data_IF_135565333921
#
_entry.id   IF_135565333921
#
_cell.length_a   1.000
_cell.length_b   1.000
_cell.length_c   1.000
_cell.angle_alpha   90.00
_cell.angle_beta   90.00
_cell.angle_gamma   90.00
#
_symmetry.space_group_name_H-M   'P 1'
#
loop_
_entity.id
_entity.type
_entity.pdbx_description
1 polymer ?
#
# COMPACT_ATOMS: atom_id res chain seq x y z
N UNK A 1 -13.16 -4.47 42.54
CA UNK A 1 -11.99 -5.23 42.05
C UNK A 1 -11.48 -4.30 40.23
N UNK A 2 -10.41 -4.05 40.46
CA UNK A 2 -9.92 -3.17 39.56
C UNK A 2 -8.69 -3.83 38.63
N UNK A 3 -8.68 -4.06 37.23
CA UNK A 3 -7.60 -5.25 37.14
C UNK A 3 -7.32 -3.93 35.66
N UNK A 4 -6.43 -3.06 35.46
CA UNK A 4 -5.23 -2.64 35.04
C UNK A 4 -4.26 -3.45 33.95
N UNK A 5 -4.47 -2.90 32.56
CA UNK A 5 -3.92 -3.50 31.47
C UNK A 5 -3.96 -5.14 31.72
N UNK A 6 -4.93 -5.58 31.25
CA UNK A 6 -5.81 -6.98 30.99
C UNK A 6 -4.71 -7.71 29.86
N UNK A 7 -4.43 -9.20 30.25
CA UNK A 7 -3.68 -9.88 29.59
C UNK A 7 -4.33 -10.97 29.42
N UNK A 8 -4.19 -11.87 28.41
CA UNK A 8 -4.77 -13.40 28.11
C UNK A 8 -4.95 -14.29 29.16
N UNK A 9 -3.60 -14.50 30.15
CA UNK A 9 -3.47 -14.74 31.30
C UNK A 9 -4.54 -14.28 32.80
N UNK A 10 -5.40 -13.10 32.11
CA UNK A 10 -6.29 -12.90 33.38
C UNK A 10 -7.64 -12.91 33.35
N UNK A 11 -7.67 -13.78 31.80
CA UNK A 11 -9.14 -15.04 31.97
C UNK A 11 -9.30 -15.76 32.83
N UNK A 12 -10.52 -15.33 33.01
CA UNK A 12 -11.11 -16.73 33.60
C UNK A 12 -12.60 -16.34 34.96
N UNK A 13 -12.68 -17.25 35.74
CA UNK A 13 -13.90 -16.67 36.37
C UNK A 13 -13.53 -15.87 37.72
N UNK A 14 -13.81 -14.85 38.44
CA UNK A 14 -14.01 -14.28 39.01
C UNK A 14 -15.03 -13.95 40.10
N UNK A 15 -14.39 -14.62 41.78
CA UNK A 15 -15.43 -14.74 42.25
C UNK A 15 -15.27 -13.47 43.55
N UNK A 16 -16.69 -13.17 44.06
CA UNK A 16 -16.52 -12.52 44.99
C UNK A 16 -17.42 -12.49 46.12
N UNK A 17 -17.12 -13.12 47.28
CA UNK A 17 -17.91 -13.53 48.30
C UNK A 17 -17.98 -12.06 49.75
N UNK A 18 -18.81 -11.93 50.03
CA UNK A 18 -19.51 -10.71 50.84
C UNK A 18 -20.04 -11.69 51.65
N UNK A 19 -19.27 -11.47 53.05
CA UNK A 19 -19.35 -11.79 54.48
C UNK A 19 -19.89 -11.05 55.69
N UNK A 20 -20.54 -11.13 56.13
CA UNK A 20 -21.09 -10.15 57.45
C UNK A 20 -21.55 -11.41 58.86
N UNK A 21 -22.31 -10.93 59.46
CA UNK A 21 -22.60 -11.62 61.14
C UNK A 21 -23.73 -12.03 60.50
N UNK A 22 -24.82 -12.25 59.64
CA UNK A 22 -25.52 -12.95 59.86
C UNK A 22 -25.91 -13.97 58.28
N UNK A 23 -24.46 -13.98 57.64
CA UNK A 23 -24.36 -14.66 56.68
C UNK A 23 -23.36 -14.69 55.77
N UNK A 24 -23.01 -15.36 54.33
CA UNK A 24 -22.13 -15.35 53.12
C UNK A 24 -23.33 -15.08 51.98
N UNK A 25 -22.60 -14.29 51.32
CA UNK A 25 -23.13 -14.09 49.90
C UNK A 25 -21.97 -14.30 48.94
N UNK A 26 -22.49 -15.34 47.68
CA UNK A 26 -22.01 -15.70 46.63
C UNK A 26 -22.07 -14.90 45.14
N UNK A 27 -20.98 -14.18 44.68
CA UNK A 27 -21.80 -13.67 43.13
C UNK A 27 -20.46 -14.14 42.52
N UNK A 28 -20.34 -14.76 41.05
CA UNK A 28 -19.07 -14.66 40.13
C UNK A 28 -19.65 -14.25 38.89
N UNK A 29 -18.49 -14.14 38.35
CA UNK A 29 -18.62 -13.60 36.32
C UNK A 29 -17.59 -14.52 35.64
N UNK A 30 -17.30 -14.21 34.78
CA UNK A 30 -16.68 -14.79 33.47
C UNK A 30 -15.81 -13.81 32.79
N UNK A 31 -14.19 -13.85 32.87
CA UNK A 31 -13.50 -12.40 32.36
C UNK A 31 -13.09 -13.32 30.82
N UNK A 32 -13.50 -12.73 29.65
CA UNK A 32 -13.10 -13.55 28.45
C UNK A 32 -12.39 -12.37 27.98
N UNK A 33 -10.57 -12.42 27.74
CA UNK A 33 -9.84 -11.96 27.50
C UNK A 33 -9.56 -11.86 25.73
N UNK A 34 -9.68 -11.29 24.93
CA UNK A 34 -9.33 -11.12 23.84
C UNK A 34 -7.93 -10.52 23.33
N UNK A 35 -6.84 -10.34 22.77
CA UNK A 35 -6.28 -10.17 22.36
C UNK A 35 -6.19 -9.32 20.83
N UNK A 36 -6.89 -8.00 20.60
CA UNK A 36 -7.02 -7.14 19.17
C UNK A 36 -5.62 -7.84 18.80
N UNK A 37 -5.55 -8.20 17.33
CA UNK A 37 -4.08 -7.96 16.56
C UNK A 37 -4.11 -6.78 16.14
N UNK A 38 -2.85 -6.26 17.06
CA UNK A 38 -2.36 -5.26 16.92
C UNK A 38 -1.06 -5.29 15.72
N UNK A 39 -1.40 -4.93 14.40
CA UNK A 39 -0.71 -4.83 13.52
C UNK A 39 0.56 -4.13 13.35
N UNK A 40 1.35 -3.39 14.58
CA UNK A 40 2.00 -2.30 15.02
C UNK A 40 3.10 -3.59 15.23
N UNK A 41 2.96 -4.45 16.05
CA UNK A 41 3.48 -5.58 16.32
C UNK A 41 4.26 -6.81 15.28
N UNK A 42 2.90 -6.75 14.11
CA UNK A 42 3.79 -7.70 12.97
C UNK A 42 4.83 -7.25 12.66
N UNK A 43 5.68 -7.94 13.45
CA UNK A 43 7.87 -8.27 12.26
C UNK A 43 6.86 -8.15 10.77
N UNK A 44 7.03 -7.44 10.00
CA UNK A 44 7.47 -7.87 8.66
C UNK A 44 7.93 -9.06 8.65
N UNK A 45 7.62 -10.03 7.82
CA UNK A 45 8.41 -10.57 7.42
C UNK A 45 9.75 -10.47 6.67
N UNK A 46 10.61 -11.28 7.07
CA UNK A 46 12.13 -11.01 6.66
C UNK A 46 11.83 -11.28 4.94
N UNK A 47 12.87 -10.24 4.37
CA UNK A 47 12.79 -10.21 2.74
C UNK A 47 13.61 -10.97 2.28
N UNK A 48 13.25 -12.14 1.95
CA UNK A 48 14.06 -13.37 1.35
C UNK A 48 14.50 -12.68 0.18
N UNK A 49 15.76 -12.29 -0.33
CA UNK A 49 16.10 -11.77 -1.46
C UNK A 49 15.75 -13.46 -2.39
N UNK A 50 14.98 -13.50 -3.58
CA UNK A 50 15.15 -14.78 -4.03
C UNK A 50 16.77 -14.25 -5.37
N UNK A 51 16.91 -15.29 -5.51
CA UNK A 51 17.79 -15.55 -6.71
C UNK A 51 17.22 -15.28 -8.05
N UNK A 52 17.67 -15.07 -8.87
CA UNK A 52 17.78 -14.95 -10.75
C UNK A 52 16.61 -16.45 -10.99
N UNK A 53 17.29 -17.45 -10.36
CA UNK A 53 16.72 -18.56 -11.09
C UNK A 53 15.36 -19.18 -10.38
N UNK A 54 15.29 -18.75 -8.48
CA UNK A 54 14.02 -18.85 -8.33
C UNK A 54 13.00 -17.67 -8.75
N UNK A 55 13.38 -16.83 -9.20
CA UNK A 55 12.53 -15.88 -9.67
C UNK A 55 11.61 -16.63 -11.23
N UNK A 56 12.90 -17.17 -12.04
CA UNK A 56 12.33 -17.71 -13.57
C UNK A 56 11.63 -19.12 -12.80
N UNK A 57 11.74 -19.65 -12.16
CA UNK A 57 10.85 -21.04 -11.58
C UNK A 57 9.87 -20.76 -11.32
N UNK A 58 9.70 -19.57 -10.45
CA UNK A 58 7.85 -18.86 -9.99
C UNK A 58 7.32 -18.52 -11.53
N UNK A 59 7.91 -17.71 -12.25
CA UNK A 59 7.76 -17.18 -13.61
C UNK A 59 7.06 -18.45 -14.44
N UNK A 60 7.45 -19.66 -14.35
CA UNK A 60 7.08 -20.84 -15.06
C UNK A 60 6.23 -21.65 -14.76
N UNK A 61 6.20 -21.77 -13.45
CA UNK A 61 5.08 -22.28 -12.34
C UNK A 61 3.65 -21.25 -12.54
N UNK A 62 3.84 -20.08 -12.56
CA UNK A 62 2.83 -19.24 -12.36
C UNK A 62 2.37 -18.76 -14.06
N UNK A 63 3.15 -19.22 -14.99
CA UNK A 63 2.31 -19.47 -16.56
C UNK A 63 1.65 -20.62 -16.94
N UNK A 64 2.11 -21.58 -16.06
CA UNK A 64 1.68 -23.53 -15.98
C UNK A 64 0.04 -22.93 -15.46
N UNK A 65 0.02 -22.42 -14.25
CA UNK A 65 -0.94 -22.24 -13.43
C UNK A 65 -1.98 -21.36 -14.10
N UNK A 66 -1.18 -19.98 -14.28
CA UNK A 66 -2.21 -19.43 -15.56
C UNK A 66 -3.28 -19.82 -16.84
N UNK A 67 -2.92 -20.99 -16.94
CA UNK A 67 -2.82 -21.37 -18.33
C UNK A 67 -3.72 -22.30 -17.65
N UNK A 68 -3.18 -23.15 -17.06
CA UNK A 68 -4.38 -24.42 -16.29
C UNK A 68 -5.12 -25.55 -17.32
N UNK A 69 -5.81 -26.01 -17.34
CA UNK A 69 -6.01 -27.10 -18.33
C UNK A 69 -6.35 -26.17 -19.85
N UNK A 70 -5.69 -25.23 -20.26
CA UNK A 70 -5.76 -24.80 -21.98
C UNK A 70 -4.16 -24.89 -22.00
N UNK A 71 -3.29 -24.79 -21.08
CA UNK A 71 -1.81 -25.07 -21.21
C UNK A 71 -1.78 -26.46 -21.66
N UNK A 72 -2.54 -27.21 -20.64
CA UNK A 72 -2.03 -28.86 -21.45
C UNK A 72 -2.69 -29.22 -23.06
N UNK A 73 -3.89 -28.35 -23.46
CA UNK A 73 -4.56 -28.82 -24.22
C UNK A 73 -3.87 -28.26 -25.45
N UNK A 74 -3.05 -26.59 -25.21
CA UNK A 74 -2.46 -26.22 -26.21
C UNK A 74 -1.18 -27.49 -26.47
N UNK A 75 -0.55 -27.62 -25.93
CA UNK A 75 0.81 -27.92 -26.03
C UNK A 75 0.47 -29.88 -26.45
N UNK A 76 -0.66 -30.73 -25.87
CA UNK A 76 -1.18 -31.96 -26.66
C UNK A 76 -1.85 -31.69 -28.16
N UNK A 77 -2.37 -30.59 -28.25
CA UNK A 77 -2.96 -29.98 -29.58
C UNK A 77 -2.01 -30.11 -30.72
N UNK A 78 -1.70 -30.67 -32.16
CA UNK A 78 -1.18 -30.65 -32.98
C UNK A 78 -0.86 -29.31 -33.59
N UNK A 79 0.59 -29.30 -33.61
CA UNK A 79 1.24 -27.81 -34.30
C UNK A 79 0.81 -27.76 -35.55
N UNK A 80 -0.02 -25.95 -35.99
CA UNK A 80 -0.72 -26.14 -37.13
C UNK A 80 0.52 -26.13 -38.10
N UNK A 81 0.13 -26.76 -39.58
CA UNK A 81 1.34 -26.74 -40.62
C UNK A 81 1.23 -25.87 -40.74
N UNK A 82 2.28 -24.83 -40.95
CA UNK A 82 2.81 -23.73 -41.62
C UNK A 82 2.81 -23.53 -43.22
N UNK A 83 3.19 -24.63 -43.99
CA UNK A 83 2.72 -24.57 -45.02
C UNK A 83 1.16 -24.60 -45.15
N UNK A 84 0.08 -24.52 -44.75
CA UNK A 84 -1.06 -24.54 -44.66
C UNK A 84 -1.45 -23.30 -44.18
N UNK A 85 -0.72 -22.75 -43.13
CA UNK A 85 -1.15 -21.18 -42.79
C UNK A 85 -0.30 -20.30 -43.74
N UNK A 86 0.93 -20.59 -44.23
CA UNK A 86 0.83 -19.67 -45.52
C UNK A 86 0.05 -19.74 -46.96
N UNK A 87 -0.14 -20.61 -46.87
CA UNK A 87 -1.29 -20.74 -48.56
C UNK A 87 -2.73 -20.15 -48.20
N UNK A 88 -3.06 -19.79 -46.63
CA UNK A 88 -3.97 -19.41 -46.02
C UNK A 88 -3.83 -17.66 -46.39
N UNK A 89 -2.81 -17.33 -45.29
CA UNK A 89 -2.27 -16.07 -45.74
C UNK A 89 -2.89 -15.22 -46.92
N UNK A 90 -1.73 -16.10 -47.85
CA UNK A 90 -1.62 -16.15 -49.76
C UNK A 90 -3.25 -15.67 -50.01
N UNK A 91 -3.53 -16.38 -49.29
CA UNK A 91 -5.06 -16.47 -50.41
C UNK A 91 -6.19 -15.48 -49.20
N UNK A 92 -5.54 -15.19 -48.92
CA UNK A 92 -6.84 -14.20 -47.92
C UNK A 92 -6.88 -12.62 -48.32
N UNK A 93 -6.02 -11.82 -48.90
CA UNK A 93 -6.27 -10.86 -49.77
C UNK A 93 -4.85 -10.27 -50.69
N UNK A 94 -5.02 -10.07 -51.77
CA UNK A 94 -3.84 -9.33 -52.78
C UNK A 94 -2.76 -8.46 -51.20
N UNK A 95 -1.31 -8.90 -50.87
CA UNK A 95 -0.72 -8.41 -50.26
C UNK A 95 -0.27 -6.91 -51.00
N UNK A 96 -1.33 -5.94 -50.30
CA UNK A 96 -0.98 -4.51 -50.83
C UNK A 96 0.33 -4.17 -50.40
N UNK A 97 1.24 -3.82 -51.49
CA UNK A 97 2.84 -3.29 -50.72
C UNK A 97 2.69 -2.36 -49.95
N UNK A 98 3.53 -2.68 -48.87
CA UNK A 98 3.76 -1.96 -47.67
C UNK A 98 4.24 -0.45 -47.90
N UNK A 99 4.85 -0.34 -49.60
CA UNK A 99 5.25 1.30 -49.60
C UNK A 99 4.20 2.02 -50.33
N UNK A 100 3.65 2.87 -50.20
CA UNK A 100 2.88 3.69 -51.53
C UNK A 100 3.78 4.07 -52.16
N UNK A 101 3.10 4.26 -53.56
CA UNK A 101 3.90 4.67 -54.65
C UNK A 101 4.67 6.44 -54.41
N UNK A 102 3.79 7.02 -53.31
CA UNK A 102 4.79 8.38 -52.75
C UNK A 102 5.80 7.53 -52.14
N UNK A 103 5.74 6.45 -51.43
CA UNK A 103 6.88 6.60 -50.84
C UNK A 103 8.37 6.08 -51.69
N UNK A 104 7.88 5.26 -52.42
CA UNK A 104 8.57 4.79 -53.95
C UNK A 104 9.38 5.71 -54.33
N UNK A 105 8.37 7.05 -55.13
CA UNK A 105 9.36 8.00 -55.64
C UNK A 105 10.01 8.52 -55.01
N UNK A 106 10.06 9.12 -53.61
CA UNK A 106 10.66 9.82 -52.85
C UNK A 106 12.11 9.27 -52.47
N UNK A 107 11.81 8.15 -52.66
CA UNK A 107 13.58 7.62 -52.24
C UNK A 107 14.43 6.94 -54.15
N UNK A 108 13.16 6.99 -54.84
CA UNK A 108 13.55 6.34 -56.15
C UNK A 108 14.43 7.42 -56.73
N UNK A 109 13.55 9.29 -56.32
CA UNK A 109 13.94 9.86 -56.96
C UNK A 109 15.61 10.56 -56.91
N UNK A 110 16.11 10.66 -57.92
CA UNK A 110 17.69 11.44 -58.04
C UNK A 110 17.39 12.69 -57.11
N UNK A 111 18.80 12.58 -56.08
CA UNK A 111 18.40 13.85 -54.84
C UNK A 111 18.98 15.10 -55.46
N UNK A 112 18.79 15.96 -56.20
CA UNK A 112 19.74 16.87 -56.17
C UNK A 112 21.07 17.54 -54.72
N UNK A 113 21.71 18.00 -55.48
CA UNK A 113 23.26 18.62 -54.44
C UNK A 113 21.83 19.45 -53.46
N UNK A 114 21.63 20.15 -53.65
CA UNK A 114 20.74 21.05 -52.65
C UNK A 114 19.84 20.31 -51.28
N UNK A 115 19.42 18.99 -51.43
CA UNK A 115 19.07 17.95 -50.55
C UNK A 115 20.22 18.00 -49.61
N UNK A 116 21.63 17.60 -49.90
CA UNK A 116 22.76 17.61 -48.89
C UNK A 116 23.20 18.68 -47.88
N UNK A 117 22.22 20.22 -48.39
CA UNK A 117 22.49 21.14 -47.36
C UNK A 117 21.66 21.15 -46.53
N UNK A 118 20.33 20.50 -46.72
CA UNK A 118 19.61 20.50 -45.91
C UNK A 118 20.01 19.86 -44.60
N UNK A 119 20.42 18.96 -44.91
CA UNK A 119 21.05 17.82 -44.18
C UNK A 119 22.28 18.04 -43.34
N UNK A 120 22.74 19.80 -43.61
CA UNK A 120 23.86 20.04 -42.10
C UNK A 120 22.90 20.99 -41.70
N UNK A 121 21.59 20.97 -41.53
CA UNK A 121 21.11 22.32 -40.41
C UNK A 121 20.41 21.36 -38.86
N UNK A 122 21.02 19.59 -39.28
CA UNK A 122 20.00 19.26 -37.79
C UNK A 122 21.03 18.98 -36.83
N UNK A 123 22.46 19.56 -37.16
CA UNK A 123 23.20 19.59 -35.77
C UNK A 123 22.87 20.51 -34.87
N UNK A 124 21.46 20.82 -35.13
CA UNK A 124 21.30 22.36 -33.79
C UNK A 124 20.48 21.68 -33.07
N UNK A 125 21.06 21.14 -31.81
CA UNK A 125 20.29 20.08 -30.79
C UNK A 125 18.46 20.78 -30.38
N UNK A 126 17.95 19.52 -30.69
CA UNK A 126 16.69 19.20 -30.36
C UNK A 126 16.45 20.45 -28.73
N UNK A 127 15.79 20.86 -28.47
CA UNK A 127 15.24 21.53 -27.34
C UNK A 127 14.39 20.07 -26.67
N UNK A 128 14.76 20.13 -25.24
CA UNK A 128 13.93 19.44 -24.34
C UNK A 128 12.79 19.83 -24.76
N UNK A 129 11.65 18.48 -24.86
CA UNK A 129 10.21 18.82 -25.10
C UNK A 129 9.81 19.24 -23.32
N UNK A 130 9.02 20.09 -23.53
CA UNK A 130 8.83 21.07 -21.97
C UNK A 130 7.87 19.83 -21.67
N UNK A 131 7.15 19.13 -21.83
CA UNK A 131 6.22 17.82 -21.20
C UNK A 131 7.18 17.12 -20.37
N UNK A 132 8.21 17.24 -20.73
CA UNK A 132 9.66 16.63 -19.77
C UNK A 132 10.04 17.65 -18.36
N UNK A 133 9.67 18.55 -18.23
CA UNK A 133 9.78 19.72 -16.92
C UNK A 133 8.19 18.61 -15.88
N UNK A 134 8.47 18.55 -15.20
CA UNK A 134 7.56 18.00 -13.76
C UNK A 134 7.02 19.47 -12.96
N UNK A 135 5.89 19.45 -12.80
CA UNK A 135 5.88 20.79 -12.24
C UNK A 135 5.61 20.98 -11.01
N UNK A 136 6.51 21.91 -10.65
CA UNK A 136 6.74 22.36 -9.30
C UNK A 136 5.31 22.49 -8.52
N UNK A 137 5.56 21.63 -7.36
CA UNK A 137 4.30 21.11 -6.42
C UNK A 137 4.67 21.74 -5.28
N UNK A 138 4.35 22.51 -5.16
CA UNK A 138 4.19 23.79 -3.71
C UNK A 138 3.05 22.76 -2.89
N UNK A 139 3.97 21.44 -1.81
CA UNK A 139 3.07 21.23 -0.65
C UNK A 139 3.09 21.92 0.03
N UNK A 140 1.71 22.42 0.98
CA UNK A 140 1.30 22.90 2.15
C UNK A 140 1.70 22.19 2.83
N UNK A 141 2.30 22.94 3.95
CA UNK A 141 3.51 22.60 5.35
C UNK A 141 2.22 21.97 6.04
N UNK A 142 2.33 20.55 6.54
CA UNK A 142 1.49 20.04 7.32
C UNK A 142 0.96 20.63 8.58
N UNK A 143 -0.11 21.03 9.16
CA UNK A 143 0.00 21.09 10.34
C UNK A 143 0.06 20.33 11.31
N UNK A 144 0.94 20.29 12.09
CA UNK A 144 1.49 19.17 13.42
C UNK A 144 0.94 20.34 14.56
N UNK A 145 -0.26 19.84 15.04
CA UNK A 145 -0.88 20.10 16.40
C UNK A 145 0.19 19.10 17.28
N UNK A 146 0.77 19.66 18.37
CA UNK A 146 1.52 18.80 19.32
C UNK A 146 0.14 18.51 20.45
N UNK A 147 -0.09 18.02 20.87
CA UNK A 147 -1.24 17.10 21.81
C UNK A 147 -0.75 18.02 23.32
N UNK A 148 -1.64 19.23 23.45
CA UNK A 148 -1.14 19.63 24.61
C UNK A 148 -2.68 19.00 26.14
N UNK A 149 -2.09 18.41 26.96
CA UNK A 149 -2.94 17.90 27.83
C UNK A 149 -3.40 18.75 28.57
N UNK A 150 -5.06 18.73 28.80
CA UNK A 150 -6.01 19.54 29.45
C UNK A 150 -5.77 20.22 30.95
N UNK A 151 -5.54 21.05 31.53
CA UNK A 151 -4.79 21.66 32.47
C UNK A 151 -6.03 21.13 33.65
N UNK A 152 -6.79 20.99 34.70
CA UNK A 152 -7.70 21.00 35.50
C UNK A 152 -7.55 22.44 35.73
N UNK A 153 -8.63 23.10 35.81
CA UNK A 153 -9.30 24.22 36.35
C UNK A 153 -9.51 23.89 37.84
N UNK A 154 -9.05 23.89 39.04
CA UNK A 154 -9.81 23.52 40.04
C UNK A 154 -10.05 25.05 40.72
N UNK A 155 -11.60 24.90 41.44
CA UNK A 155 -12.47 25.88 42.23
C UNK A 155 -12.06 26.25 43.00
N UNK A 156 -11.59 27.15 43.21
CA UNK A 156 -11.39 28.09 44.83
C UNK A 156 -12.76 28.02 45.19
N UNK A 157 -12.71 27.04 46.72
CA UNK A 157 -13.92 27.46 47.18
C UNK A 157 -13.00 28.28 48.29
N UNK A 158 -13.96 29.16 48.90
CA UNK A 158 -13.28 30.43 49.60
C UNK A 158 -14.52 29.67 51.57
N UNK A 159 -12.91 29.51 52.45
CA UNK A 159 -13.76 28.77 53.50
C UNK A 159 -14.01 30.00 54.13
N UNK A 160 -15.25 30.28 55.00
CA UNK A 160 -15.82 30.98 55.89
C UNK A 160 -14.41 30.81 57.52
N UNK A 161 -13.87 32.01 57.59
CA UNK A 161 -13.21 32.61 59.02
C UNK A 161 -13.54 31.61 60.08
N UNK A 162 -12.83 31.22 60.92
CA UNK A 162 -13.20 30.37 62.05
C UNK A 162 -13.26 31.36 63.28
N UNK A 163 -14.36 31.52 64.14
CA UNK A 163 -14.96 32.03 65.24
C UNK A 163 -14.17 32.16 65.70
N UNK A 164 -12.99 33.48 66.45
CA UNK A 164 -12.07 33.51 67.31
C UNK A 164 -12.64 33.21 68.64
N UNK A 165 -11.91 32.25 69.61
CA UNK A 165 -12.10 32.18 70.71
C UNK A 165 -11.30 33.25 71.68
N UNK A 166 -12.04 34.13 72.45
CA UNK A 166 -11.28 35.17 73.10
C UNK A 166 -10.45 34.22 74.23
N UNK A 167 -9.31 34.11 74.25
CA UNK A 167 -8.68 34.33 75.81
C UNK A 167 -8.91 34.63 76.83
N UNK A 168 -9.50 34.75 77.99
CA UNK A 168 -9.74 35.18 78.87
C UNK A 168 -8.40 35.40 80.02
N UNK A 169 -8.17 36.66 79.71
CA UNK A 169 -6.57 36.67 80.95
C UNK A 169 -7.05 36.27 82.03
N UNK A 170 -6.33 35.67 82.74
CA UNK A 170 -6.04 35.20 83.92
C UNK A 170 -5.42 36.58 84.72
N UNK A 171 -5.35 37.14 85.86
CA UNK A 171 -4.18 37.80 86.90
C UNK A 171 -3.15 37.10 87.40
#
# INVERSE_FOLDING_TARGET
MTISKTKISDAGEIVVIAKNSEGEVLASAMLDVYQTKDFRHVKLKPTSFMTIDELHEREVRWQKEVLGSLGEAFEKAPKADQQKLMRIERSKSPTEPLESEELIEKFTKPKNEQFYNQLTYIETTRPTFESMKLEDVTLKPGHIEKYEPAKETMERVELRAAPKVEKEAAP
#
